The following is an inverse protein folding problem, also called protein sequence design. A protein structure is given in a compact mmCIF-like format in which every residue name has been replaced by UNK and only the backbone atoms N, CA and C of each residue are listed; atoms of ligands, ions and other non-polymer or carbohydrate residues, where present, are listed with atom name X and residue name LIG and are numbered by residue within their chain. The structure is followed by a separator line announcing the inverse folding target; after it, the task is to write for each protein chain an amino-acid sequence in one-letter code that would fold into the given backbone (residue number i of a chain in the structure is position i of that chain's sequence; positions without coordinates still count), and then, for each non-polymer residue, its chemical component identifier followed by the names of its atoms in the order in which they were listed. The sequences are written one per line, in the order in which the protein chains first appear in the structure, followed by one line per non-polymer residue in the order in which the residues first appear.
data_IF_525397816597
#
_entry.id   IF_525397816597
#
_cell.length_a   1.000
_cell.length_b   1.000
_cell.length_c   1.000
_cell.angle_alpha   90.00
_cell.angle_beta   90.00
_cell.angle_gamma   90.00
#
_symmetry.space_group_name_H-M   'P 1'
#
loop_
_entity.id
_entity.type
_entity.pdbx_description
1 polymer ?
#
# COMPACT_ATOMS: atom_id res chain seq x y z
N UNK A 1 -7.07 -4.16 -22.19
CA UNK A 1 -6.45 -3.47 -21.14
C UNK A 1 -8.11 -2.62 -20.14
N UNK A 2 -8.09 -3.14 -19.16
CA UNK A 2 -9.36 -2.25 -18.35
C UNK A 2 -8.85 -0.99 -17.86
N UNK A 3 -9.64 -0.04 -17.92
CA UNK A 3 -8.69 1.03 -17.26
C UNK A 3 -9.63 1.54 -16.17
N UNK A 4 -9.12 0.97 -14.81
CA UNK A 4 -9.66 2.06 -13.70
C UNK A 4 -9.63 2.87 -13.64
N UNK A 5 -10.57 3.79 -13.39
CA UNK A 5 -10.13 5.75 -13.31
C UNK A 5 -10.08 6.43 -11.71
N UNK A 6 -9.92 5.66 -11.11
CA UNK A 6 -9.29 5.99 -9.58
C UNK A 6 -8.00 6.12 -9.63
N UNK A 7 -7.16 5.17 -10.44
CA UNK A 7 -5.52 5.12 -10.64
C UNK A 7 -5.37 6.53 -11.50
N UNK A 8 -6.28 7.12 -12.10
CA UNK A 8 -5.87 7.50 -13.05
C UNK A 8 -5.12 8.61 -12.74
N UNK A 9 -3.64 9.22 -12.72
CA UNK A 9 -2.53 10.26 -12.94
C UNK A 9 -1.60 9.92 -11.92
N UNK A 10 -2.00 8.35 -11.24
CA UNK A 10 -1.04 7.46 -10.53
C UNK A 10 0.48 7.38 -11.11
N UNK A 11 1.03 8.46 -10.45
CA UNK A 11 2.70 8.35 -10.89
C UNK A 11 3.47 7.61 -9.78
N UNK A 12 3.98 6.06 -9.97
CA UNK A 12 5.17 5.66 -8.95
C UNK A 12 6.13 6.31 -9.03
N UNK A 13 6.77 6.34 -7.96
CA UNK A 13 8.08 6.34 -7.51
C UNK A 13 8.77 5.49 -6.87
N UNK A 14 8.49 4.77 -6.39
CA UNK A 14 8.86 3.62 -5.35
C UNK A 14 7.78 2.28 -5.72
N UNK A 15 8.86 1.07 -5.50
CA UNK A 15 8.44 -0.16 -5.64
C UNK A 15 9.16 -1.11 -4.05
N UNK A 16 8.02 -1.52 -3.01
CA UNK A 16 8.33 -2.29 -2.20
C UNK A 16 8.00 -3.77 -2.97
N UNK A 17 9.31 -4.24 -2.07
CA UNK A 17 8.73 -5.73 -2.93
C UNK A 17 8.97 -6.92 -0.98
N UNK A 18 7.80 -7.16 -0.70
CA UNK A 18 8.01 -8.28 0.53
C UNK A 18 7.47 -9.54 0.15
N UNK A 19 8.12 -10.39 0.36
CA UNK A 19 8.20 -12.19 -0.09
C UNK A 19 8.16 -12.35 1.25
N UNK A 20 7.04 -13.25 1.71
CA UNK A 20 6.55 -13.87 2.59
C UNK A 20 6.38 -15.31 2.62
N UNK A 21 6.73 -15.77 3.58
CA UNK A 21 7.07 -17.33 3.48
C UNK A 21 6.44 -18.25 5.29
N UNK A 22 5.41 -18.87 5.26
CA UNK A 22 4.97 -19.53 6.32
C UNK A 22 5.85 -20.35 7.12
N UNK A 23 7.24 -20.85 6.49
CA UNK A 23 8.03 -21.59 7.52
C UNK A 23 8.97 -20.55 8.04
N UNK A 24 9.20 -19.33 7.92
CA UNK A 24 10.15 -18.22 8.18
C UNK A 24 9.22 -17.42 9.05
N UNK A 25 8.16 -17.59 9.58
CA UNK A 25 6.95 -17.28 10.01
C UNK A 25 6.47 -15.78 9.40
N UNK A 26 6.55 -15.26 8.44
CA UNK A 26 6.21 -13.73 7.77
C UNK A 26 5.07 -13.79 8.15
N UNK A 27 5.05 -11.88 8.73
CA UNK A 27 4.14 -11.07 9.02
C UNK A 27 4.28 -10.00 8.83
N UNK A 28 3.35 -8.69 8.83
CA UNK A 28 3.79 -7.38 9.09
C UNK A 28 2.61 -6.89 10.07
N UNK A 29 3.01 -6.29 11.36
CA UNK A 29 2.58 -5.59 11.94
C UNK A 29 1.14 -5.07 11.53
N UNK A 30 0.27 -4.16 12.20
CA UNK A 30 -0.39 -3.25 11.91
C UNK A 30 -0.19 -2.17 11.54
N UNK A 31 0.24 -1.31 10.69
CA UNK A 31 0.90 0.26 10.35
C UNK A 31 -0.29 0.48 9.60
N UNK A 32 0.45 2.56 9.59
CA UNK A 32 0.56 2.86 8.58
C UNK A 32 1.45 3.13 7.93
N UNK A 33 1.16 3.81 6.26
CA UNK A 33 2.57 3.69 5.89
C UNK A 33 2.85 5.51 5.69
N UNK A 34 3.93 5.86 5.55
CA UNK A 34 4.24 7.41 6.33
C UNK A 34 3.76 8.39 5.23
N UNK A 35 3.03 8.91 5.72
CA UNK A 35 1.89 9.62 4.73
C UNK A 35 2.86 11.52 4.60
N UNK A 36 3.82 11.67 5.26
CA UNK A 36 4.59 12.61 5.00
C UNK A 36 5.09 12.03 3.58
N UNK A 37 5.89 11.27 3.19
CA UNK A 37 6.61 10.89 2.43
C UNK A 37 5.55 10.23 0.85
N UNK A 38 4.83 9.48 1.17
CA UNK A 38 3.86 8.54 0.26
C UNK A 38 2.48 9.57 -0.14
N UNK A 39 1.88 9.60 -0.77
CA UNK A 39 0.69 10.31 -1.34
C UNK A 39 -0.55 9.62 -1.63
N UNK A 40 -1.80 9.67 -2.42
CA UNK A 40 -3.07 9.81 -1.47
C UNK A 40 -3.38 7.92 -1.43
N UNK A 41 -3.09 7.39 -3.13
CA UNK A 41 -2.89 5.66 -3.12
C UNK A 41 -1.63 5.14 -2.86
N UNK A 42 -1.72 3.71 -2.00
CA UNK A 42 -0.75 2.93 -2.14
C UNK A 42 -1.55 1.77 -2.73
N UNK A 43 -0.62 1.52 -3.75
CA UNK A 43 -0.88 0.47 -4.66
C UNK A 43 -0.46 -0.94 -5.09
N UNK A 44 -1.05 -2.06 -4.29
CA UNK A 44 -0.34 -3.47 -4.23
C UNK A 44 -1.13 -4.40 -4.87
N UNK A 45 0.26 -5.01 -5.77
CA UNK A 45 -0.19 -6.26 -6.35
C UNK A 45 0.34 -7.62 -5.51
N UNK A 46 -0.75 -8.49 -5.27
CA UNK A 46 -0.91 -9.62 -4.55
C UNK A 46 -0.50 -10.76 -6.01
N UNK A 47 0.51 -11.34 -5.08
CA UNK A 47 1.00 -12.70 -6.54
C UNK A 47 1.84 -13.96 -5.42
N UNK A 48 1.60 -15.07 -6.30
CA UNK A 48 2.66 -16.14 -5.88
C UNK A 48 0.36 -16.53 -5.24
N UNK A 49 -0.07 -16.09 -3.90
CA UNK A 49 -0.51 -16.98 -3.25
C UNK A 49 -1.85 -15.94 -2.86
N UNK A 50 -2.86 -16.60 -2.30
CA UNK A 50 -4.25 -15.86 -1.45
C UNK A 50 -3.47 -15.52 -0.37
N UNK A 51 -4.42 -14.39 -0.01
CA UNK A 51 -4.08 -13.93 1.70
C UNK A 51 -5.12 -13.27 2.12
N UNK A 52 -5.32 -12.73 3.77
CA UNK A 52 -6.27 -11.59 4.07
C UNK A 52 -5.00 -10.82 4.42
N UNK A 53 -5.80 -9.40 3.66
CA UNK A 53 -4.95 -8.28 4.80
C UNK A 53 -6.26 -7.57 5.08
N UNK A 54 -5.85 -8.00 6.66
CA UNK A 54 -6.56 -7.32 7.87
C UNK A 54 -6.31 -5.67 8.12
N UNK A 55 -7.57 -4.79 7.69
CA UNK A 55 -7.50 -3.42 8.34
C UNK A 55 -7.98 -3.52 9.60
N UNK A 56 -7.29 -2.62 10.48
CA UNK A 56 -7.63 -2.25 11.52
C UNK A 56 -7.86 -0.82 12.27
N UNK A 57 -8.64 -0.52 12.75
CA UNK A 57 -9.54 0.91 13.18
C UNK A 57 -9.90 0.90 14.97
N UNK A 58 -8.55 1.67 15.53
CA UNK A 58 -8.24 1.62 16.73
C UNK A 58 -9.61 2.10 18.01
N UNK A 59 -10.05 3.31 17.16
CA UNK A 59 -10.78 4.16 17.73
C UNK A 59 -12.50 3.84 17.83
N UNK A 60 -12.69 2.81 17.08
CA UNK A 60 -13.94 1.74 16.62
C UNK A 60 -14.80 2.88 15.44
N UNK A 61 -16.06 3.33 15.12
CA UNK A 61 -16.84 3.79 14.24
C UNK A 61 -17.87 4.50 14.77
N UNK A 62 -17.82 5.33 15.50
CA UNK A 62 -18.78 5.63 16.66
C UNK A 62 -19.91 6.25 16.39
N UNK A 63 -19.98 6.87 15.10
CA UNK A 63 -21.64 6.88 13.93
C UNK A 63 -22.26 5.87 13.74
N UNK A 64 -21.90 5.08 14.07
CA UNK A 64 -22.11 3.41 13.70
C UNK A 64 -22.34 2.28 15.19
N UNK A 65 -22.49 3.13 15.95
CA UNK A 65 -22.53 2.24 17.48
C UNK A 65 -21.31 1.58 17.61
N UNK A 66 -19.90 1.67 17.12
CA UNK A 66 -18.75 0.56 17.34
C UNK A 66 -18.19 1.50 18.17
N UNK A 67 -18.07 1.16 19.58
CA UNK A 67 -17.47 1.82 20.16
C UNK A 67 -15.43 1.62 20.37
N UNK A 68 -15.51 0.42 20.27
CA UNK A 68 -14.55 -0.20 20.40
C UNK A 68 -13.72 -0.76 19.05
N UNK A 69 -12.21 -1.08 18.76
CA UNK A 69 -11.99 -1.53 17.77
C UNK A 69 -12.67 -2.25 16.63
N UNK A 70 -12.40 -1.86 15.24
CA UNK A 70 -13.25 -2.14 13.84
C UNK A 70 -11.90 -3.07 13.26
N UNK A 71 -11.87 -4.43 13.22
CA UNK A 71 -11.32 -4.70 12.09
C UNK A 71 -12.02 -5.61 10.72
N UNK A 72 -11.73 -5.11 9.35
CA UNK A 72 -12.15 -5.87 8.19
C UNK A 72 -11.24 -6.72 7.71
N UNK A 73 -11.41 -7.78 7.47
CA UNK A 73 -10.53 -9.13 6.48
C UNK A 73 -11.10 -8.11 5.16
N UNK A 74 -9.51 -8.34 4.83
CA UNK A 74 -9.98 -8.24 2.62
C UNK A 74 -9.98 -9.29 2.42
N UNK A 75 -10.00 -10.30 1.75
CA UNK A 75 -9.85 -11.18 1.04
C UNK A 75 -8.68 -10.79 -0.27
N UNK A 76 -7.65 -11.07 -0.55
CA UNK A 76 -7.29 -10.95 -1.99
C UNK A 76 -6.14 -12.08 -2.29
N UNK A 77 -7.02 -12.69 -3.34
CA UNK A 77 -6.71 -13.48 -4.28
C UNK A 77 -5.19 -13.30 -4.93
N UNK A 78 -4.68 -14.11 -5.40
CA UNK A 78 -3.27 -14.13 -6.17
C UNK A 78 -3.83 -13.34 -7.35
N UNK A 79 -2.90 -12.51 -8.06
CA UNK A 79 -2.97 -12.05 -8.99
C UNK A 79 -4.12 -10.60 -9.09
N UNK A 80 -4.32 -10.10 -7.75
CA UNK A 80 -5.39 -9.46 -7.17
C UNK A 80 -4.56 -7.73 -6.92
N UNK A 81 -5.25 -6.58 -7.51
CA UNK A 81 -4.18 -5.43 -6.96
C UNK A 81 -5.70 -5.06 -5.83
N UNK A 82 -4.99 -4.20 -4.82
CA UNK A 82 -5.53 -3.72 -3.84
C UNK A 82 -4.85 -2.76 -4.10
N UNK A 83 -5.96 -0.95 -4.02
CA UNK A 83 -5.79 0.23 -3.85
C UNK A 83 -6.19 0.56 -2.29
N UNK A 84 -5.15 1.14 -1.51
CA UNK A 84 -5.82 1.72 -0.36
C UNK A 84 -5.69 3.42 -0.22
N UNK A 85 -6.97 4.16 -0.40
CA UNK A 85 -6.91 5.64 -0.55
C UNK A 85 -7.78 6.11 0.31
N UNK A 86 -8.11 7.52 0.83
CA UNK A 86 -8.79 8.23 2.08
C UNK A 86 -9.01 7.73 3.07
N UNK A 87 -9.95 7.44 3.83
CA UNK A 87 -10.11 6.83 5.57
C UNK A 87 -9.49 5.45 5.18
N UNK A 88 -9.29 4.54 4.12
CA UNK A 88 -8.82 3.45 4.78
C UNK A 88 -7.16 3.00 4.56
N UNK A 89 -6.39 4.39 3.47
CA UNK A 89 -5.36 4.54 3.69
C UNK A 89 -4.83 5.55 5.15
N UNK A 90 -5.51 6.50 5.42
CA UNK A 90 -5.03 7.19 6.62
C UNK A 90 -5.24 6.94 7.94
N UNK A 91 -6.70 6.49 8.48
CA UNK A 91 -7.15 6.35 9.39
C UNK A 91 -7.06 4.32 9.66
N UNK A 92 -7.10 3.64 9.07
CA UNK A 92 -7.15 1.82 9.35
C UNK A 92 -5.72 1.88 9.51
N UNK A 93 -5.12 0.93 10.04
CA UNK A 93 -4.20 0.33 10.09
C UNK A 93 -3.85 -1.08 9.02
N UNK A 94 -3.05 -1.64 8.56
CA UNK A 94 -3.29 -2.37 7.53
C UNK A 94 -2.34 -3.41 8.09
N UNK A 95 -2.27 -5.06 8.00
CA UNK A 95 -1.58 -6.14 8.75
C UNK A 95 -1.74 -6.94 7.54
N UNK A 96 -0.61 -8.06 7.37
CA UNK A 96 -0.96 -8.96 7.12
C UNK A 96 -0.46 -10.21 8.33
N UNK A 97 -1.11 -10.76 8.94
CA UNK A 97 -1.21 -11.98 10.47
C UNK A 97 -0.16 -13.41 9.89
N UNK A 98 0.70 -13.70 10.85
CA UNK A 98 0.91 -14.63 10.38
C UNK A 98 0.22 -16.19 9.70
N UNK A 99 -1.11 -15.95 10.53
CA UNK A 99 -2.09 -17.13 10.21
C UNK A 99 -2.35 -17.64 8.46
N UNK A 100 -2.29 -16.03 8.54
CA UNK A 100 -3.17 -15.84 6.97
C UNK A 100 -2.48 -16.18 6.03
N UNK A 101 -0.54 -16.00 6.33
CA UNK A 101 0.14 -16.86 5.33
C UNK A 101 0.53 -18.35 5.24
N UNK A 102 -0.70 -19.09 4.23
CA UNK A 102 -0.11 -20.51 4.03
C UNK A 102 0.48 -20.64 3.06
N UNK A 103 1.07 -20.34 2.35
CA UNK A 103 1.85 -20.78 1.30
C UNK A 103 2.83 -19.32 0.95
N UNK A 104 3.92 -19.43 -0.08
CA UNK A 104 5.21 -18.11 -0.26
C UNK A 104 4.00 -17.17 -1.06
N UNK A 105 4.34 -16.03 -0.66
CA UNK A 105 3.28 -14.69 -1.28
C UNK A 105 4.20 -14.01 -1.44
N UNK A 106 4.35 -13.53 -2.59
CA UNK A 106 5.11 -12.38 -2.80
C UNK A 106 3.70 -11.28 -3.56
N UNK A 107 4.19 -9.81 -2.31
CA UNK A 107 3.89 -8.10 -3.15
C UNK A 107 4.49 -7.27 -3.29
N UNK A 108 3.99 -6.48 -4.83
CA UNK A 108 4.57 -5.28 -4.85
C UNK A 108 3.71 -4.07 -4.58
N UNK A 109 4.24 -3.60 -3.46
CA UNK A 109 3.48 -2.03 -3.45
C UNK A 109 4.09 -0.83 -3.93
N UNK A 110 3.28 -0.25 -4.70
CA UNK A 110 3.82 1.07 -5.81
C UNK A 110 3.15 1.99 -4.90
N UNK A 111 3.99 3.14 -4.48
CA UNK A 111 3.57 4.55 -4.10
C UNK A 111 3.92 5.77 -4.82
N UNK A 112 3.10 6.39 -4.71
CA UNK A 112 3.31 8.15 -5.02
C UNK A 112 4.03 8.70 -4.02
N UNK A 113 4.54 10.31 -4.62
CA UNK A 113 4.94 11.25 -3.81
C UNK A 113 4.23 12.15 -3.04
N UNK A 114 3.96 12.53 -1.85
CA UNK A 114 2.75 13.43 -1.26
C UNK A 114 3.24 14.47 -1.52
N UNK A 115 2.09 15.35 -1.42
CA UNK A 115 1.83 16.76 -2.02
C UNK A 115 3.20 17.53 -1.78
N UNK A 116 3.72 17.36 -0.89
CA UNK A 116 5.28 18.22 -0.28
C UNK A 116 6.05 18.48 -1.73
N UNK A 117 6.02 16.98 -2.28
CA UNK A 117 6.87 16.70 -3.59
C UNK A 117 6.77 16.79 -4.74
N UNK A 118 5.36 17.20 -4.87
CA UNK A 118 4.71 17.88 -6.00
C UNK A 118 4.94 19.33 -6.71
N UNK A 119 4.53 19.08 -7.66
CA UNK A 119 4.26 20.93 -8.55
C UNK A 119 3.53 21.77 -7.35
N UNK A 120 4.14 22.67 -6.63
CA UNK A 120 3.78 23.46 -5.84
C UNK A 120 3.81 23.64 -4.04
N UNK A 121 4.50 21.93 -3.75
CA UNK A 121 5.40 21.71 -2.96
C UNK A 121 6.25 22.15 -2.31
N UNK A 122 6.74 22.57 -1.01
CA UNK A 122 7.89 22.79 -0.62
C UNK A 122 9.60 22.00 -1.27
N UNK A 123 9.35 20.74 -1.31
CA UNK A 123 10.06 20.30 -2.14
C UNK A 123 10.17 19.03 -3.57
N UNK A 124 9.42 20.16 -4.17
CA UNK A 124 9.05 20.41 -6.04
C UNK A 124 10.31 19.78 -6.34
N UNK A 125 11.09 20.45 -6.44
CA UNK A 125 12.02 19.84 -7.08
C UNK A 125 12.79 18.78 -6.72
N UNK A 126 13.12 18.49 -5.73
CA UNK A 126 13.52 17.05 -5.22
C UNK A 126 12.99 16.03 -5.50
N UNK A 127 11.09 16.09 -6.14
CA UNK A 127 10.45 15.28 -6.52
C UNK A 127 10.02 14.91 -7.64
N UNK A 128 10.43 16.14 -8.37
CA UNK A 128 10.64 15.99 -10.01
C UNK A 128 11.94 15.15 -10.52
N UNK A 129 13.24 15.50 -9.68
CA UNK A 129 14.22 14.60 -9.55
C UNK A 129 13.92 13.07 -9.46
N UNK A 130 13.14 12.96 -8.32
CA UNK A 130 12.86 11.49 -7.64
C UNK A 130 11.57 11.10 -8.88
N UNK A 131 10.85 11.49 -9.28
CA UNK A 131 9.94 11.28 -10.73
C UNK A 131 10.13 11.07 -11.70
N UNK A 132 11.84 11.79 -12.25
CA UNK A 132 12.82 11.27 -13.14
C UNK A 132 13.16 10.21 -13.20
N UNK A 133 13.54 10.01 -12.16
CA UNK A 133 14.93 8.55 -11.84
C UNK A 133 13.63 7.33 -11.60
N UNK A 134 12.54 7.58 -11.24
CA UNK A 134 11.90 6.65 -11.36
C UNK A 134 11.10 6.16 -12.70
N UNK A 135 10.78 6.83 -13.25
CA UNK A 135 9.98 7.07 -14.81
C UNK A 135 11.19 6.91 -15.96
N UNK A 136 12.39 6.75 -15.62
CA UNK A 136 13.53 6.74 -16.82
C UNK A 136 13.98 5.36 -16.65
N UNK A 137 13.94 4.44 -15.18
CA UNK A 137 14.37 3.75 -14.89
C UNK A 137 14.24 2.29 -16.22
N UNK A 138 15.71 1.48 -16.49
CA UNK A 138 15.48 0.69 -17.61
C UNK A 138 16.59 -0.84 -17.04
N UNK A 139 15.65 -0.87 -15.93
CA UNK A 139 15.97 -1.81 -15.15
C UNK A 139 17.40 -2.36 -14.78
N UNK A 140 18.63 -1.55 -15.02
CA UNK A 140 19.67 -1.39 -14.71
C UNK A 140 20.15 -0.51 -13.29
N UNK A 141 20.69 -1.05 -12.46
CA UNK A 141 21.02 -0.84 -11.31
C UNK A 141 22.16 0.66 -11.49
N UNK A 142 22.05 1.61 -10.85
CA UNK A 142 22.92 2.82 -11.09
C UNK A 142 24.31 1.87 -10.05
#
# INVERSE_FOLDING_TARGET
MQQEPSLAGFQPVEQCNLDYHPQRGSAIDPHLDDSWLWGERLVTINMLSNTTLTMSLENGLSELGLAEEVQVAVHLPRRALVMLDGEARHRWKHAIHREDVHERRVCSTYRELSAEFLSGGQQAQLGAQLLNIALSFQGTPI
#
